data_IF_608307814897
#
_entry.id   IF_608307814897
#
_cell.length_a   1.000
_cell.length_b   1.000
_cell.length_c   1.000
_cell.angle_alpha   90.00
_cell.angle_beta   90.00
_cell.angle_gamma   90.00
#
_symmetry.space_group_name_H-M   'P 1'
#
loop_
_entity.id
_entity.type
_entity.pdbx_description
1 polymer ?
#
# COMPACT_ATOMS: atom_id res chain seq x y z
N UNK A 1 5.78 -4.27 -48.76
CA UNK A 1 5.07 -4.37 -47.65
C UNK A 1 6.07 -4.60 -46.41
N UNK A 2 6.30 -3.50 -46.07
CA UNK A 2 6.89 -2.63 -44.82
C UNK A 2 6.11 -2.46 -43.64
N UNK A 3 6.56 -3.66 -42.43
CA UNK A 3 5.56 -4.06 -41.34
C UNK A 3 6.36 -3.26 -40.48
N UNK A 4 5.85 -2.05 -39.88
CA UNK A 4 5.78 -1.28 -38.98
C UNK A 4 6.38 -2.58 -37.65
N UNK A 5 7.75 -2.56 -36.74
CA UNK A 5 7.43 -2.82 -35.73
C UNK A 5 7.54 -2.01 -34.75
N UNK A 6 6.19 -2.14 -33.77
CA UNK A 6 5.89 -1.60 -32.39
C UNK A 6 7.08 -1.61 -32.03
N UNK A 7 7.30 -0.57 -30.99
CA UNK A 7 8.33 -0.47 -29.90
C UNK A 7 8.05 -1.43 -29.03
N UNK A 8 9.22 -2.62 -28.67
CA UNK A 8 8.87 -3.60 -27.48
C UNK A 8 9.09 -3.32 -26.57
N UNK A 9 7.92 -2.18 -26.02
CA UNK A 9 7.20 -2.29 -25.24
C UNK A 9 8.31 -2.11 -23.36
N UNK A 10 8.93 -1.80 -23.38
CA UNK A 10 10.24 -2.13 -22.16
C UNK A 10 9.53 -2.51 -20.95
N UNK A 11 9.76 -3.52 -20.66
CA UNK A 11 8.72 -4.10 -19.27
C UNK A 11 9.61 -3.37 -18.43
N UNK A 12 9.22 -2.34 -17.95
CA UNK A 12 9.60 -1.55 -16.50
C UNK A 12 9.28 -2.46 -15.49
N UNK A 13 10.23 -2.94 -14.81
CA UNK A 13 10.58 -3.81 -13.75
C UNK A 13 9.10 -2.73 -12.88
N UNK A 14 8.06 -3.61 -12.23
CA UNK A 14 6.64 -3.21 -11.61
C UNK A 14 7.32 -2.76 -10.68
N UNK A 15 8.59 -3.16 -9.71
CA UNK A 15 9.26 -2.94 -8.35
C UNK A 15 9.69 -1.64 -8.35
N UNK A 16 10.41 -1.40 -9.14
CA UNK A 16 11.15 0.20 -9.42
C UNK A 16 10.05 1.64 -9.69
N UNK A 17 8.93 1.05 -10.43
CA UNK A 17 7.93 1.77 -10.45
C UNK A 17 6.85 2.23 -8.81
N UNK A 18 6.84 1.12 -8.25
CA UNK A 18 6.39 1.00 -6.75
C UNK A 18 6.95 1.56 -6.25
N UNK A 19 8.30 1.50 -5.87
CA UNK A 19 9.56 2.52 -4.81
C UNK A 19 8.83 3.63 -5.42
N UNK A 20 9.26 4.42 -6.77
CA UNK A 20 9.11 5.91 -6.77
C UNK A 20 7.70 6.71 -6.53
N UNK A 21 6.90 5.87 -7.08
CA UNK A 21 5.67 5.93 -7.12
C UNK A 21 4.29 4.48 -6.45
N UNK A 22 3.78 4.86 -5.19
CA UNK A 22 3.40 4.04 -4.24
C UNK A 22 2.03 3.85 -5.52
N UNK A 23 1.30 3.05 -5.66
CA UNK A 23 -0.08 2.73 -6.07
C UNK A 23 -1.32 2.46 -5.03
N UNK A 24 -1.72 3.21 -5.02
CA UNK A 24 -2.90 3.65 -4.69
C UNK A 24 -4.37 3.78 -4.92
N UNK A 25 -5.16 3.07 -4.31
CA UNK A 25 -6.70 2.64 -5.29
C UNK A 25 -7.57 3.16 -4.11
N UNK A 26 -8.34 4.11 -4.39
CA UNK A 26 -9.27 4.46 -3.32
C UNK A 26 -10.30 3.74 -3.90
N UNK A 27 -11.01 2.63 -3.15
CA UNK A 27 -12.18 1.60 -2.99
C UNK A 27 -13.43 2.23 -2.15
N UNK A 28 -14.30 3.11 -3.28
CA UNK A 28 -15.53 3.87 -2.69
C UNK A 28 -16.61 2.71 -2.64
N UNK A 29 -17.00 2.53 -1.21
CA UNK A 29 -18.43 1.39 -0.97
C UNK A 29 -19.63 2.40 -0.30
N UNK A 30 -21.00 1.73 -0.86
CA UNK A 30 -21.89 3.11 -0.39
C UNK A 30 -22.04 3.49 1.20
N UNK A 31 -21.11 3.18 1.84
CA UNK A 31 -21.08 3.24 3.18
C UNK A 31 -19.49 3.55 4.02
N UNK A 32 -18.53 3.55 3.05
CA UNK A 32 -17.45 3.55 3.43
C UNK A 32 -16.51 3.45 2.40
N UNK A 33 -15.30 4.54 2.63
CA UNK A 33 -14.13 4.68 1.72
C UNK A 33 -12.69 4.08 2.13
N UNK A 34 -11.88 3.31 1.43
CA UNK A 34 -10.93 2.29 1.21
C UNK A 34 -9.60 2.64 0.77
N UNK A 35 -8.67 3.71 1.51
CA UNK A 35 -7.34 3.46 0.50
C UNK A 35 -6.68 2.39 0.54
N UNK A 36 -6.52 1.44 -0.40
CA UNK A 36 -5.72 0.37 -0.65
C UNK A 36 -4.61 1.05 -0.80
N UNK A 37 -3.22 0.49 -0.62
CA UNK A 37 -1.71 0.68 -1.27
C UNK A 37 -0.96 -0.43 -1.62
N UNK A 38 -0.16 -0.84 -2.69
CA UNK A 38 0.34 -1.75 -3.30
C UNK A 38 1.97 -1.66 -2.32
N UNK A 39 2.45 -2.65 -1.48
CA UNK A 39 3.91 -2.76 -1.53
C UNK A 39 4.61 -3.60 -2.06
N UNK A 40 5.76 -3.29 -2.88
CA UNK A 40 6.95 -4.23 -3.05
C UNK A 40 7.47 -5.61 -2.75
N UNK A 41 7.33 -4.96 -1.04
CA UNK A 41 7.80 -5.96 -0.01
C UNK A 41 6.78 -5.55 1.37
N UNK A 42 7.14 -7.34 1.97
CA UNK A 42 6.50 -7.27 3.44
C UNK A 42 7.26 -6.29 3.92
N UNK A 43 8.54 -5.88 4.28
CA UNK A 43 8.79 -4.97 5.41
C UNK A 43 8.27 -3.81 4.95
N UNK A 44 8.11 -3.38 3.69
CA UNK A 44 7.71 -2.36 3.37
C UNK A 44 5.88 -2.13 4.08
N UNK A 45 5.22 -3.06 3.58
CA UNK A 45 3.85 -3.12 4.09
C UNK A 45 3.85 -2.80 5.50
N UNK A 46 4.62 -3.58 6.61
CA UNK A 46 4.43 -3.60 7.83
C UNK A 46 5.03 -2.14 8.53
N UNK A 47 6.14 -1.62 7.53
CA UNK A 47 6.35 -0.02 7.93
C UNK A 47 5.70 0.70 7.74
N UNK A 48 4.85 0.81 6.92
CA UNK A 48 3.44 1.41 6.77
C UNK A 48 1.89 1.50 7.56
N UNK A 49 2.15 0.17 8.18
CA UNK A 49 1.29 -0.57 8.34
C UNK A 49 1.35 -0.17 9.95
N UNK A 50 2.44 -0.63 10.97
CA UNK A 50 3.23 -0.04 11.85
C UNK A 50 2.85 1.51 12.43
N UNK A 51 3.19 1.98 11.63
CA UNK A 51 3.55 3.58 11.33
C UNK A 51 2.09 4.14 11.90
N UNK A 52 0.72 3.11 11.16
CA UNK A 52 -0.23 3.80 11.39
C UNK A 52 -1.04 3.30 12.42
N UNK A 53 -0.68 1.90 13.42
CA UNK A 53 -1.15 1.77 14.58
C UNK A 53 -0.54 1.79 15.77
N UNK A 54 0.43 2.89 15.67
CA UNK A 54 1.33 3.34 16.45
C UNK A 54 0.30 5.13 17.33
N UNK A 55 -0.87 4.82 17.22
CA UNK A 55 -1.60 5.83 18.40
C UNK A 55 -2.67 5.10 18.13
N UNK A 56 -3.17 3.78 19.17
CA UNK A 56 -3.78 3.42 20.03
C UNK A 56 -3.50 2.93 21.23
N UNK A 57 -2.83 4.59 22.30
CA UNK A 57 -2.85 4.50 23.67
C UNK A 57 -4.14 3.98 24.19
N UNK A 58 -5.16 3.12 23.89
CA UNK A 58 -5.90 1.98 24.71
C UNK A 58 -5.02 1.83 25.82
N UNK A 59 -4.77 2.87 26.62
CA UNK A 59 -4.33 2.09 27.93
C UNK A 59 -5.79 1.37 28.96
N UNK A 60 -5.40 0.42 28.75
CA UNK A 60 -6.39 -0.88 29.65
C UNK A 60 -5.32 -0.64 31.07
N UNK A 61 -5.58 0.74 31.45
CA UNK A 61 -5.73 1.23 33.19
C UNK A 61 -6.36 -0.12 33.49
N UNK A 62 -6.16 -1.62 33.71
CA UNK A 62 -6.67 -2.30 34.50
C UNK A 62 -6.82 -2.25 36.03
N UNK A 63 -7.86 -1.49 36.76
CA UNK A 63 -7.94 -1.56 37.92
C UNK A 63 -8.56 -2.80 38.50
N UNK A 64 -7.37 -3.44 39.08
CA UNK A 64 -7.78 -4.43 39.77
C UNK A 64 -8.55 -3.92 41.02
N UNK A 65 -9.59 -4.46 41.45
CA UNK A 65 -10.55 -4.07 42.33
C UNK A 65 -10.52 -5.79 43.15
N UNK A 66 -9.89 -5.76 44.62
CA UNK A 66 -10.03 -6.56 45.27
C UNK A 66 -9.49 -5.98 46.58
#
# INVERSE_FOLDING_TARGET
MTGSAAPAAATKDIKSVLDTKPLKFKIQTKGASYVAQIHTDRASYDRANNATRTSSSDSVNSSESK
#
